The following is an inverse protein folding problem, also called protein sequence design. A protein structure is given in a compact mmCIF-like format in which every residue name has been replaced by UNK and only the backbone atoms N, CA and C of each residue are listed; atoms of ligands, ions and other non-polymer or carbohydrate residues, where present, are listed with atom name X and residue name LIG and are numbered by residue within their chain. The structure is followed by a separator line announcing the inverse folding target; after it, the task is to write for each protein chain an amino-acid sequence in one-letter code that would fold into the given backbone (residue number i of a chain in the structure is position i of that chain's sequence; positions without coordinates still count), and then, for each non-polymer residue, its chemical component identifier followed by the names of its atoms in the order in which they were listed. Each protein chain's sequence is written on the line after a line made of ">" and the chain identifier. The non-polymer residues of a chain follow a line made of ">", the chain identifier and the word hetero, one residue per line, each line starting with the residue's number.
data_IF_063756921021
#
_entry.id   IF_063756921021
#
_cell.length_a   1.000
_cell.length_b   1.000
_cell.length_c   1.000
_cell.angle_alpha   90.00
_cell.angle_beta   90.00
_cell.angle_gamma   90.00
#
_symmetry.space_group_name_H-M   'P 1'
#
loop_
_entity.id
_entity.type
_entity.pdbx_description
1 polymer ?
#
# COMPACT_ATOMS: atom_id res chain seq x y z
N UNK A 1 20.92 61.58 50.09
CA UNK A 1 20.56 60.86 51.19
C UNK A 1 19.88 59.45 50.88
N UNK A 2 20.32 58.19 51.07
CA UNK A 2 20.68 57.08 52.05
C UNK A 2 19.80 57.25 53.26
N UNK A 3 19.18 56.02 53.26
CA UNK A 3 19.81 54.30 53.24
C UNK A 3 18.90 53.69 54.02
N UNK A 4 18.85 52.46 53.58
CA UNK A 4 18.05 51.33 54.45
C UNK A 4 18.92 50.85 55.25
N UNK A 5 18.43 50.28 56.32
CA UNK A 5 18.53 49.66 57.38
C UNK A 5 17.41 48.99 58.48
N UNK A 6 17.07 47.70 58.65
CA UNK A 6 18.07 46.57 59.18
C UNK A 6 17.17 45.20 59.49
N UNK A 7 16.96 44.27 59.66
CA UNK A 7 16.30 43.54 60.65
C UNK A 7 16.78 41.91 59.90
N UNK A 8 17.66 41.24 60.83
CA UNK A 8 18.10 39.58 60.94
C UNK A 8 17.46 39.05 62.06
N UNK A 9 17.33 37.81 61.98
CA UNK A 9 17.28 36.71 62.66
C UNK A 9 17.56 35.02 61.54
N UNK A 10 18.29 34.61 61.52
CA UNK A 10 18.17 32.62 62.63
C UNK A 10 17.32 31.95 62.58
N UNK A 11 17.33 30.49 62.40
CA UNK A 11 18.05 29.57 62.43
C UNK A 11 17.78 28.20 62.09
N UNK A 12 18.73 27.40 61.96
CA UNK A 12 18.60 26.16 61.16
C UNK A 12 17.67 25.10 61.67
N UNK A 13 16.52 23.84 60.76
CA UNK A 13 17.38 22.30 60.95
C UNK A 13 16.85 21.81 59.85
N UNK A 14 17.63 20.42 59.66
CA UNK A 14 17.46 19.09 59.17
C UNK A 14 17.38 19.22 57.82
N UNK A 15 18.55 18.33 57.39
CA UNK A 15 18.53 16.92 56.12
C UNK A 15 17.84 15.92 56.53
N UNK A 16 17.24 14.98 55.64
CA UNK A 16 18.00 13.49 55.11
C UNK A 16 19.24 13.95 53.90
N UNK A 17 20.09 13.25 53.85
CA UNK A 17 20.91 12.33 53.17
C UNK A 17 19.92 10.99 52.12
N UNK A 18 19.62 11.43 51.15
CA UNK A 18 19.19 9.69 50.37
C UNK A 18 20.27 9.89 49.30
N UNK A 19 21.11 8.95 48.77
CA UNK A 19 22.26 8.88 48.03
C UNK A 19 21.73 8.81 46.56
N UNK A 20 22.78 9.81 46.12
CA UNK A 20 23.15 9.77 44.68
C UNK A 20 23.83 8.58 43.89
N UNK A 21 23.53 8.05 43.13
CA UNK A 21 24.04 7.15 42.37
C UNK A 21 25.38 7.27 41.92
N UNK A 22 26.32 7.19 42.61
CA UNK A 22 28.00 7.43 42.07
C UNK A 22 28.12 6.71 40.70
N UNK A 23 26.87 6.44 40.17
CA UNK A 23 27.86 5.89 38.33
C UNK A 23 26.11 6.55 38.09
N UNK A 24 26.29 7.53 36.96
CA UNK A 24 25.69 7.49 35.77
C UNK A 24 25.68 6.32 35.09
N UNK A 25 24.05 6.29 34.59
CA UNK A 25 23.82 5.60 33.27
C UNK A 25 23.80 5.62 32.15
N UNK A 26 24.69 4.94 30.89
CA UNK A 26 25.21 5.06 29.82
C UNK A 26 24.93 6.02 29.29
N UNK A 27 23.53 6.07 28.75
CA UNK A 27 23.40 7.28 28.02
C UNK A 27 23.02 8.51 28.64
N UNK A 28 23.41 8.92 29.70
CA UNK A 28 23.71 10.28 31.11
C UNK A 28 24.68 10.48 30.59
N UNK A 29 25.86 9.27 30.69
CA UNK A 29 27.09 9.23 31.32
C UNK A 29 27.96 10.26 29.93
N UNK A 30 27.44 10.10 28.47
CA UNK A 30 27.63 10.97 27.60
C UNK A 30 27.21 12.32 27.64
N UNK A 31 26.52 13.11 28.60
CA UNK A 31 25.94 14.41 28.86
C UNK A 31 26.76 15.12 29.93
N UNK A 32 27.71 14.13 30.77
CA UNK A 32 28.48 14.87 31.93
C UNK A 32 29.81 14.91 31.83
N UNK A 33 30.36 13.70 30.56
CA UNK A 33 31.90 14.14 29.92
C UNK A 33 31.23 14.46 28.76
N UNK A 34 30.69 15.59 28.62
CA UNK A 34 30.96 16.27 27.35
C UNK A 34 32.62 17.03 27.42
N UNK A 35 33.75 16.63 27.26
CA UNK A 35 35.19 17.25 27.26
C UNK A 35 34.47 18.20 25.97
N UNK A 36 34.58 19.51 25.80
CA UNK A 36 34.28 20.21 24.58
C UNK A 36 35.18 20.43 24.27
N UNK A 37 35.56 20.09 22.75
CA UNK A 37 36.25 20.44 21.89
C UNK A 37 36.88 21.83 22.03
N UNK A 38 38.38 22.23 21.72
CA UNK A 38 38.16 23.50 22.17
C UNK A 38 37.52 24.29 21.48
N UNK A 39 37.30 23.65 19.72
CA UNK A 39 36.63 24.32 18.85
C UNK A 39 35.72 25.51 19.17
N UNK A 40 35.39 26.26 18.30
CA UNK A 40 34.34 27.51 18.36
C UNK A 40 33.68 27.83 19.04
N UNK A 41 34.81 28.24 20.24
CA UNK A 41 34.09 29.09 21.88
C UNK A 41 33.86 30.67 21.16
N UNK A 42 32.68 30.90 20.49
CA UNK A 42 32.05 32.25 20.82
C UNK A 42 32.59 33.13 19.87
N UNK A 43 31.72 34.17 19.25
CA UNK A 43 32.61 35.90 18.35
C UNK A 43 33.62 36.44 18.47
N UNK A 44 34.66 36.03 19.27
CA UNK A 44 35.50 36.24 19.27
C UNK A 44 37.35 35.10 18.85
N UNK A 45 36.66 34.46 18.71
CA UNK A 45 37.74 33.18 18.53
C UNK A 45 39.06 33.62 17.50
N UNK A 46 39.29 34.64 16.59
CA UNK A 46 39.97 35.44 16.56
C UNK A 46 40.98 36.35 16.91
N UNK A 47 40.37 36.87 18.67
CA UNK A 47 41.26 37.77 19.37
C UNK A 47 42.08 36.52 20.38
N UNK A 48 41.96 35.16 20.49
CA UNK A 48 42.55 34.35 20.70
C UNK A 48 43.90 34.10 20.20
N UNK A 49 45.51 34.53 20.61
CA UNK A 49 46.69 33.68 20.23
C UNK A 49 46.06 32.02 19.43
N UNK A 50 47.22 32.14 18.30
CA UNK A 50 46.69 31.11 17.73
C UNK A 50 47.36 30.28 18.07
N UNK A 51 46.94 28.67 17.56
CA UNK A 51 46.83 27.41 18.62
C UNK A 51 47.04 26.47 17.66
N UNK A 52 48.12 25.85 17.16
CA UNK A 52 48.33 24.68 16.42
C UNK A 52 47.19 23.72 16.71
N UNK A 53 47.23 23.21 17.80
CA UNK A 53 46.28 22.03 18.05
C UNK A 53 45.22 22.46 17.73
N UNK A 54 44.52 23.48 18.42
CA UNK A 54 42.91 24.01 18.55
C UNK A 54 42.75 24.00 16.85
N UNK A 55 43.58 25.11 15.75
CA UNK A 55 43.20 25.02 14.61
C UNK A 55 43.17 24.84 13.92
N UNK A 56 44.71 23.45 13.47
CA UNK A 56 45.15 23.18 12.47
C UNK A 56 45.18 21.65 13.01
N UNK A 57 44.81 20.74 13.91
CA UNK A 57 45.13 19.42 14.04
C UNK A 57 43.56 19.19 14.56
N UNK A 58 42.58 19.68 15.43
CA UNK A 58 41.42 19.39 16.11
C UNK A 58 40.27 19.90 14.77
N UNK A 59 40.67 20.95 14.45
CA UNK A 59 40.24 21.89 12.99
C UNK A 59 41.22 21.85 11.43
N UNK A 60 40.24 22.40 10.90
CA UNK A 60 41.21 22.71 9.26
C UNK A 60 40.96 24.62 8.99
N UNK A 61 42.50 24.68 9.10
CA UNK A 61 42.45 25.94 9.46
C UNK A 61 43.01 26.37 7.36
N UNK A 62 42.81 27.75 7.67
CA UNK A 62 43.66 28.17 6.29
C UNK A 62 44.52 29.06 6.44
N UNK A 63 45.63 29.45 5.31
CA UNK A 63 47.21 29.65 5.50
C UNK A 63 47.16 30.79 6.80
N UNK A 64 46.17 31.71 6.70
CA UNK A 64 46.01 33.19 7.40
C UNK A 64 46.02 32.95 8.85
N UNK A 65 45.23 31.52 9.54
CA UNK A 65 45.38 30.89 10.33
C UNK A 65 46.35 30.18 10.93
N UNK A 66 47.03 29.25 9.99
CA UNK A 66 48.20 28.76 9.88
C UNK A 66 49.28 30.00 10.43
N UNK A 67 49.53 31.21 9.66
CA UNK A 67 50.61 32.19 9.53
C UNK A 67 50.49 32.58 10.97
N UNK A 68 49.22 33.03 11.82
CA UNK A 68 49.39 33.50 13.21
C UNK A 68 49.80 32.76 14.07
N UNK A 69 49.27 31.27 13.49
CA UNK A 69 49.93 29.70 14.64
C UNK A 69 51.63 30.19 15.09
N UNK A 70 52.37 30.30 14.07
CA UNK A 70 53.47 30.21 13.79
C UNK A 70 54.65 32.19 14.30
N UNK A 71 53.77 32.54 13.72
CA UNK A 71 53.85 34.10 13.46
C UNK A 71 55.62 34.07 13.12
N UNK A 72 56.09 33.48 12.11
CA UNK A 72 56.76 33.36 11.14
C UNK A 72 56.54 32.72 9.46
N UNK A 73 56.83 33.76 9.02
CA UNK A 73 56.51 33.01 7.37
C UNK A 73 57.18 31.93 6.65
N UNK A 74 58.41 31.80 6.93
CA UNK A 74 59.20 30.72 6.78
C UNK A 74 58.51 29.49 7.79
N UNK A 75 58.33 29.25 9.02
CA UNK A 75 57.73 28.20 9.39
C UNK A 75 56.37 27.74 9.45
N UNK A 76 55.30 29.00 9.02
CA UNK A 76 54.39 28.58 8.22
C UNK A 76 54.08 28.14 6.82
N UNK A 77 54.67 28.81 6.40
CA UNK A 77 55.08 28.37 4.61
C UNK A 77 55.61 26.72 4.37
N UNK A 78 56.70 26.40 5.76
CA UNK A 78 56.81 25.25 5.98
C UNK A 78 55.97 23.97 6.52
N UNK A 79 55.16 24.44 7.37
CA UNK A 79 54.14 23.68 8.09
C UNK A 79 52.72 23.61 6.69
N UNK A 80 52.39 24.55 6.31
CA UNK A 80 51.39 24.64 5.04
C UNK A 80 51.65 23.86 4.32
N UNK A 81 53.03 24.20 3.69
CA UNK A 81 53.07 22.64 2.54
C UNK A 81 53.42 21.17 2.90
N UNK A 82 53.21 21.28 4.13
CA UNK A 82 52.57 19.80 4.90
C UNK A 82 51.19 19.55 5.30
N UNK A 83 50.80 20.63 5.57
CA UNK A 83 49.57 20.59 5.68
C UNK A 83 48.63 20.77 4.49
N UNK A 84 48.74 20.90 3.72
CA UNK A 84 47.86 21.18 2.26
C UNK A 84 48.37 19.56 1.72
N UNK A 85 49.37 19.27 2.38
CA UNK A 85 49.52 17.85 1.53
C UNK A 85 48.87 16.19 2.81
N UNK A 86 48.74 16.95 3.72
CA UNK A 86 47.80 16.10 4.25
C UNK A 86 46.61 15.44 3.95
N UNK A 87 47.33 13.82 3.67
CA UNK A 87 46.16 12.95 3.12
C UNK A 87 44.61 12.86 4.24
N UNK A 88 43.47 13.60 4.19
CA UNK A 88 42.54 13.41 4.71
C UNK A 88 41.70 11.98 5.44
N UNK A 89 42.41 11.01 4.36
CA UNK A 89 41.78 9.66 4.37
C UNK A 89 42.78 8.44 5.44
N UNK A 90 43.98 9.44 6.07
CA UNK A 90 45.04 8.62 6.84
C UNK A 90 45.35 9.32 7.94
N UNK A 91 44.79 8.19 9.30
CA UNK A 91 43.90 6.58 9.29
C UNK A 91 43.06 7.33 8.39
N UNK A 92 42.35 6.21 8.02
CA UNK A 92 40.63 5.72 7.08
C UNK A 92 39.75 6.06 7.68
N UNK A 93 38.91 7.45 8.04
CA UNK A 93 38.25 7.94 8.78
C UNK A 93 36.59 7.08 8.47
N UNK A 94 36.35 6.31 7.73
CA UNK A 94 35.24 6.00 6.93
C UNK A 94 35.30 4.48 7.78
N UNK A 95 33.66 4.22 8.57
CA UNK A 95 33.51 2.89 8.80
C UNK A 95 33.35 1.70 8.55
N UNK A 96 32.86 0.98 8.73
CA UNK A 96 32.59 -0.58 8.72
C UNK A 96 32.98 -0.91 7.22
N UNK A 97 34.19 -0.50 6.74
CA UNK A 97 34.96 -1.03 5.23
C UNK A 97 34.37 0.05 4.68
N UNK A 98 34.17 1.24 4.51
CA UNK A 98 34.01 2.72 3.74
C UNK A 98 35.33 2.80 3.18
N UNK A 99 34.85 3.07 1.67
CA UNK A 99 36.54 3.38 0.87
C UNK A 99 36.11 5.09 1.75
N UNK A 100 37.30 5.69 1.87
CA UNK A 100 37.70 7.16 2.13
C UNK A 100 38.34 7.52 0.42
N UNK A 101 37.11 8.77 0.25
CA UNK A 101 37.97 9.26 -0.96
C UNK A 101 38.26 10.71 -0.81
N UNK A 102 39.03 11.17 -0.94
CA UNK A 102 39.31 13.31 -0.94
C UNK A 102 40.18 13.99 -2.06
N UNK A 103 39.35 15.19 -1.72
CA UNK A 103 39.80 16.08 -2.51
C UNK A 103 40.35 17.18 -1.91
N UNK A 104 41.77 17.70 -2.13
CA UNK A 104 42.47 18.58 -1.33
C UNK A 104 42.23 18.57 0.10
N UNK A 105 41.71 18.96 1.40
CA UNK A 105 41.45 19.08 2.11
C UNK A 105 40.02 18.86 3.24
N UNK A 106 39.12 18.15 1.84
CA UNK A 106 37.82 17.52 2.10
C UNK A 106 37.73 16.14 1.89
N UNK A 107 37.43 14.92 2.67
CA UNK A 107 36.75 13.84 2.21
C UNK A 107 35.31 13.31 2.25
N UNK A 108 35.19 12.47 1.60
CA UNK A 108 33.92 11.86 1.67
C UNK A 108 34.10 10.00 1.31
N UNK A 109 33.35 9.35 2.10
CA UNK A 109 33.34 7.58 2.44
C UNK A 109 32.35 7.64 1.56
N UNK A 110 32.66 6.41 0.53
CA UNK A 110 31.86 5.70 -0.20
C UNK A 110 31.55 4.40 0.34
N UNK A 111 30.39 4.39 1.10
CA UNK A 111 29.87 3.33 1.92
C UNK A 111 29.88 1.82 1.43
N UNK A 112 29.78 1.12 1.47
CA UNK A 112 29.64 -0.29 1.15
C UNK A 112 27.87 -0.50 1.45
N UNK A 113 27.41 -1.28 1.02
CA UNK A 113 26.05 -1.74 0.77
C UNK A 113 25.49 -2.11 2.30
N UNK A 114 24.51 -1.76 2.57
CA UNK A 114 23.81 -1.72 3.93
C UNK A 114 24.19 -0.52 4.78
N UNK A 115 25.11 0.02 4.46
CA UNK A 115 25.73 1.73 5.65
C UNK A 115 25.39 2.66 4.32
N UNK A 116 25.52 3.77 5.77
CA UNK A 116 25.61 4.82 5.13
C UNK A 116 25.46 6.10 6.24
N UNK A 117 25.93 7.80 5.77
CA UNK A 117 25.82 8.60 6.99
C UNK A 117 27.37 8.86 6.62
N UNK A 118 27.71 9.93 7.12
CA UNK A 118 28.66 10.53 6.69
C UNK A 118 30.17 9.80 6.98
N UNK A 119 30.77 9.11 7.76
CA UNK A 119 31.88 8.35 8.14
C UNK A 119 31.28 6.65 7.76
N UNK A 120 30.01 6.15 7.20
CA UNK A 120 29.50 5.25 7.22
C UNK A 120 28.92 4.18 8.50
N UNK A 121 28.83 4.64 9.35
CA UNK A 121 28.58 4.49 10.55
C UNK A 121 27.31 3.91 10.82
N UNK A 122 26.07 4.68 9.97
CA UNK A 122 24.86 3.73 10.04
C UNK A 122 23.99 2.18 9.38
N UNK A 123 23.29 1.77 9.60
CA UNK A 123 23.17 1.11 8.67
C UNK A 123 21.93 1.80 7.74
N UNK A 124 22.25 1.08 6.70
CA UNK A 124 21.97 1.76 4.76
C UNK A 124 20.02 2.04 5.03
N UNK A 125 19.32 2.92 4.86
CA UNK A 125 17.90 2.65 4.83
C UNK A 125 16.98 1.43 4.17
N UNK A 126 17.80 0.63 3.81
CA UNK A 126 17.42 -0.64 3.04
C UNK A 126 17.61 -1.58 4.18
N UNK A 127 18.37 -1.61 5.25
CA UNK A 127 18.54 -2.48 6.49
C UNK A 127 17.84 -2.11 7.60
N UNK A 128 17.44 -0.65 7.77
CA UNK A 128 16.87 0.14 8.50
C UNK A 128 15.45 -0.55 8.48
N UNK A 129 14.64 -0.23 7.03
CA UNK A 129 13.32 -0.13 6.66
C UNK A 129 12.36 -1.04 6.02
N UNK A 130 13.78 -2.42 5.72
CA UNK A 130 13.56 -3.40 5.10
C UNK A 130 11.69 -3.58 4.01
N UNK A 131 10.94 -4.09 4.57
CA UNK A 131 9.78 -4.20 3.64
C UNK A 131 9.09 -2.83 3.40
N UNK A 132 9.56 -2.17 4.47
CA UNK A 132 8.94 -0.46 4.79
C UNK A 132 9.85 0.30 3.13
N UNK A 133 10.98 -0.26 2.67
CA UNK A 133 11.63 0.83 1.73
C UNK A 133 12.01 -0.25 0.43
N UNK A 134 11.25 0.13 -0.47
CA UNK A 134 11.07 -0.76 -2.14
C UNK A 134 10.16 -2.00 -1.98
N UNK A 135 9.58 -2.44 -0.77
CA UNK A 135 8.93 -3.40 -0.35
C UNK A 135 10.11 -4.69 -0.50
N UNK A 136 10.62 -4.15 0.48
CA UNK A 136 12.39 -5.23 0.41
C UNK A 136 12.87 -5.46 -0.83
N UNK A 137 12.25 -4.86 -1.63
CA UNK A 137 12.75 -5.16 -3.11
C UNK A 137 12.19 -6.47 -3.89
N UNK A 138 11.37 -7.11 -3.26
CA UNK A 138 10.49 -8.35 -3.68
C UNK A 138 9.36 -7.67 -4.63
N UNK A 139 9.38 -8.54 -6.05
CA UNK A 139 8.26 -8.42 -6.13
C UNK A 139 6.52 -8.05 -6.25
N UNK A 140 6.20 -9.21 -5.72
CA UNK A 140 4.73 -9.19 -4.77
C UNK A 140 4.89 -9.07 -3.03
N UNK A 141 4.90 -10.01 -2.28
CA UNK A 141 4.58 -9.79 -0.76
C UNK A 141 6.35 -10.25 -0.29
N UNK A 142 6.32 -9.00 0.72
CA UNK A 142 7.23 -8.61 1.69
C UNK A 142 7.37 -9.03 3.01
N UNK A 143 8.22 -9.94 3.57
CA UNK A 143 7.80 -9.96 4.84
C UNK A 143 9.20 -9.90 5.69
N UNK A 144 9.65 -9.16 6.71
CA UNK A 144 10.64 -9.11 7.46
C UNK A 144 11.02 -9.43 8.98
N UNK A 145 9.64 -10.53 9.49
CA UNK A 145 9.45 -10.30 11.10
C UNK A 145 10.78 -11.17 11.85
N UNK A 146 11.11 -11.92 10.62
CA UNK A 146 12.31 -12.58 11.34
C UNK A 146 13.78 -11.95 11.09
N UNK A 147 13.82 -10.58 11.41
CA UNK A 147 14.75 -9.58 11.15
C UNK A 147 15.51 -9.40 9.53
N UNK A 148 15.14 -10.80 8.72
CA UNK A 148 15.68 -10.72 7.11
C UNK A 148 14.45 -10.39 6.46
N UNK A 149 15.00 -10.14 5.52
CA UNK A 149 13.61 -9.97 4.53
C UNK A 149 13.41 -11.40 3.51
N UNK A 150 11.79 -12.02 3.55
CA UNK A 150 12.14 -13.05 2.81
C UNK A 150 10.73 -12.50 1.66
N UNK A 151 10.52 -12.82 0.12
CA UNK A 151 9.79 -12.57 -0.49
C UNK A 151 8.67 -13.39 -0.85
N UNK A 152 7.55 -13.73 -0.88
CA UNK A 152 6.28 -14.24 -1.54
C UNK A 152 5.46 -13.93 -2.88
N UNK A 153 4.94 -14.85 -3.22
CA UNK A 153 4.09 -14.20 -4.48
C UNK A 153 2.78 -14.78 -4.44
N UNK A 154 1.74 -14.05 -5.38
CA UNK A 154 0.34 -14.47 -5.33
C UNK A 154 -0.26 -15.86 -5.94
N UNK A 155 -1.16 -16.21 -5.67
CA UNK A 155 -0.96 -17.78 -5.95
C UNK A 155 -1.72 -18.16 -7.48
N UNK A 156 -0.88 -19.25 -8.16
CA UNK A 156 -0.32 -19.23 -9.30
C UNK A 156 1.08 -18.56 -9.78
N UNK A 157 1.50 -18.30 -8.66
CA UNK A 157 3.54 -17.51 -8.84
C UNK A 157 4.14 -18.15 -8.05
N UNK A 158 5.30 -18.38 -8.13
CA UNK A 158 6.26 -19.16 -7.22
C UNK A 158 7.95 -18.04 -7.26
N UNK A 159 8.24 -17.83 -5.97
CA UNK A 159 9.49 -17.09 -6.01
C UNK A 159 10.58 -17.37 -7.29
N UNK A 160 11.01 -17.20 -7.68
CA UNK A 160 12.04 -17.08 -8.49
C UNK A 160 13.81 -17.27 -8.03
N UNK A 161 14.41 -17.96 -8.82
CA UNK A 161 16.13 -18.02 -8.41
C UNK A 161 16.90 -16.88 -7.58
N UNK A 162 16.16 -15.44 -7.93
CA UNK A 162 16.33 -14.44 -7.23
C UNK A 162 16.38 -14.18 -5.59
N UNK A 163 15.03 -14.88 -5.53
CA UNK A 163 14.38 -14.77 -4.13
C UNK A 163 13.85 -13.79 -4.23
N UNK A 164 13.78 -12.53 -5.33
CA UNK A 164 12.50 -11.62 -5.17
C UNK A 164 11.45 -11.60 -6.27
N UNK A 165 11.88 -11.99 -7.50
CA UNK A 165 10.94 -11.22 -8.54
C UNK A 165 10.11 -12.79 -8.61
N UNK A 166 8.68 -12.82 -8.95
CA UNK A 166 7.42 -13.69 -8.82
C UNK A 166 7.50 -14.59 -10.84
N UNK A 167 7.45 -15.93 -10.97
CA UNK A 167 7.45 -16.07 -12.05
C UNK A 167 6.13 -16.68 -12.04
N UNK A 168 5.14 -16.86 -12.96
CA UNK A 168 4.08 -18.08 -13.09
C UNK A 168 4.23 -19.23 -13.10
N UNK A 169 3.85 -19.72 -12.24
CA UNK A 169 3.71 -21.49 -12.11
C UNK A 169 2.26 -22.07 -12.64
N UNK A 170 1.58 -21.67 -13.17
CA UNK A 170 0.17 -22.19 -13.78
C UNK A 170 0.11 -21.45 -15.22
N UNK A 171 -1.00 -21.99 -15.81
CA UNK A 171 -1.16 -20.98 -17.47
C UNK A 171 -2.10 -20.26 -16.85
N UNK A 172 -2.71 -20.15 -16.01
CA UNK A 172 -4.07 -18.65 -15.61
C UNK A 172 -3.42 -18.55 -14.25
N UNK A 173 -2.15 -17.79 -14.07
CA UNK A 173 -1.73 -17.04 -12.46
C UNK A 173 -2.63 -15.80 -12.01
N UNK A 174 -2.98 -15.48 -11.09
CA UNK A 174 -4.10 -14.27 -10.94
C UNK A 174 -3.74 -13.16 -11.55
N UNK A 175 -4.09 -12.32 -11.64
CA UNK A 175 -3.60 -10.50 -11.80
C UNK A 175 -2.87 -11.04 -13.31
N UNK A 176 -2.85 -11.44 -14.07
CA UNK A 176 -2.25 -11.92 -15.11
C UNK A 176 -3.18 -11.62 -16.16
N UNK A 177 -3.72 -11.28 -17.69
CA UNK A 177 -4.52 -11.05 -18.88
C UNK A 177 -3.77 -12.00 -19.92
N UNK A 178 -4.21 -12.90 -20.17
CA UNK A 178 -3.49 -13.96 -20.71
C UNK A 178 -3.21 -13.50 -22.61
N UNK A 179 -4.03 -12.26 -22.94
CA UNK A 179 -4.12 -12.16 -23.91
C UNK A 179 -2.66 -11.59 -24.01
N UNK A 180 -2.50 -10.47 -23.33
CA UNK A 180 -1.37 -10.11 -23.09
C UNK A 180 0.08 -10.47 -22.96
N UNK A 181 0.11 -11.26 -22.30
CA UNK A 181 1.34 -12.01 -22.08
C UNK A 181 1.68 -13.16 -22.76
N UNK A 182 0.56 -13.29 -23.69
CA UNK A 182 0.81 -14.20 -25.39
C UNK A 182 1.42 -13.65 -26.31
N UNK A 183 1.00 -11.84 -26.19
CA UNK A 183 1.37 -10.89 -26.87
C UNK A 183 2.55 -10.34 -26.82
N UNK A 184 3.53 -10.31 -25.94
CA UNK A 184 5.03 -10.63 -25.26
C UNK A 184 5.99 -11.54 -25.40
N UNK A 185 5.19 -12.50 -25.48
CA UNK A 185 6.03 -13.51 -26.40
C UNK A 185 6.09 -13.58 -27.76
N UNK A 186 5.16 -13.09 -28.86
CA UNK A 186 5.32 -12.82 -29.30
C UNK A 186 5.58 -11.04 -30.17
N UNK A 187 5.80 -10.72 -29.44
CA UNK A 187 6.41 -9.26 -29.70
C UNK A 187 7.21 -8.87 -29.38
N UNK A 188 8.90 -8.62 -30.29
CA UNK A 188 9.98 -7.18 -29.75
C UNK A 188 9.18 -6.22 -30.51
N UNK A 189 8.14 -6.33 -29.63
CA UNK A 189 7.68 -4.77 -30.40
C UNK A 189 6.68 -3.89 -28.91
N UNK A 190 7.29 -2.60 -28.91
CA UNK A 190 6.59 -1.37 -27.67
C UNK A 190 5.44 -1.11 -28.17
N UNK A 191 4.41 -2.06 -28.17
CA UNK A 191 3.16 -1.35 -28.07
C UNK A 191 2.48 -0.48 -26.81
N UNK A 192 2.71 0.28 -26.57
CA UNK A 192 2.35 1.25 -25.63
C UNK A 192 0.64 0.90 -25.37
N UNK A 193 0.22 0.05 -24.62
CA UNK A 193 -1.64 -0.01 -25.12
C UNK A 193 -1.94 1.11 -24.53
N UNK A 194 -2.79 1.83 -25.15
CA UNK A 194 -3.46 3.36 -24.36
C UNK A 194 -4.69 2.44 -23.25
N UNK A 195 -3.97 3.02 -22.36
CA UNK A 195 -4.88 3.03 -20.85
C UNK A 195 -5.84 3.63 -20.90
N UNK A 196 -5.97 4.76 -21.93
CA UNK A 196 -6.83 5.65 -22.08
C UNK A 196 -8.10 5.16 -23.09
N UNK A 197 -8.20 3.46 -23.39
CA UNK A 197 -9.51 3.41 -23.99
C UNK A 197 -10.81 3.51 -23.55
N UNK A 198 -11.67 3.93 -24.00
CA UNK A 198 -13.13 3.76 -23.07
C UNK A 198 -14.05 2.51 -22.96
N UNK A 199 -13.64 1.65 -23.49
CA UNK A 199 -14.03 0.28 -23.68
C UNK A 199 -12.88 -0.44 -23.05
N UNK A 200 -13.21 -1.59 -22.25
CA UNK A 200 -11.92 -2.47 -22.17
C UNK A 200 -12.37 -3.76 -23.05
N UNK A 201 -10.96 -3.94 -24.29
CA UNK A 201 -11.18 -4.87 -25.18
C UNK A 201 -11.36 -6.36 -24.26
N UNK A 202 -12.51 -7.31 -25.18
CA UNK A 202 -12.50 -8.29 -25.19
C UNK A 202 -11.43 -9.40 -24.86
N UNK A 203 -11.20 -9.66 -23.63
CA UNK A 203 -10.45 -10.49 -22.90
C UNK A 203 -9.39 -9.87 -21.72
N UNK A 204 -9.34 -8.32 -22.12
CA UNK A 204 -8.65 -7.44 -21.08
C UNK A 204 -8.66 -7.28 -19.35
N UNK A 205 -10.38 -7.47 -19.47
CA UNK A 205 -10.70 -8.26 -18.21
C UNK A 205 -11.06 -9.18 -17.75
N UNK A 206 -9.94 -10.05 -17.56
CA UNK A 206 -10.64 -11.65 -17.72
C UNK A 206 -10.96 -11.79 -16.05
N UNK A 207 -11.04 -11.16 -15.35
CA UNK A 207 -11.70 -11.37 -13.50
C UNK A 207 -13.45 -11.04 -13.53
N UNK A 208 -13.38 -10.40 -14.54
CA UNK A 208 -15.20 -9.20 -14.38
C UNK A 208 -15.87 -10.40 -14.27
N UNK A 209 -17.09 -10.55 -14.10
CA UNK A 209 -18.19 -11.48 -13.77
C UNK A 209 -19.25 -10.73 -14.06
N UNK A 210 -20.58 -10.98 -14.83
CA UNK A 210 -21.71 -10.48 -14.62
C UNK A 210 -22.93 -11.47 -13.54
N UNK A 211 -23.67 -10.64 -12.71
CA UNK A 211 -24.65 -11.57 -11.95
C UNK A 211 -25.84 -11.74 -13.09
N UNK A 212 -26.28 -12.71 -12.72
CA UNK A 212 -27.98 -12.40 -13.56
C UNK A 212 -28.71 -13.16 -12.48
N UNK A 213 -29.77 -12.37 -12.63
CA UNK A 213 -31.08 -13.19 -11.44
C UNK A 213 -32.46 -13.27 -12.42
N UNK A 214 -32.79 -14.65 -12.41
CA UNK A 214 -34.13 -14.54 -13.60
C UNK A 214 -33.69 -14.12 -14.24
N UNK A 215 -32.34 -14.40 -15.06
CA UNK A 215 -32.05 -13.85 -16.67
C UNK A 215 -32.19 -12.75 -16.61
N UNK A 216 -32.25 -12.01 -15.63
CA UNK A 216 -31.96 -10.38 -15.64
C UNK A 216 -30.67 -9.76 -15.51
N UNK A 217 -29.52 -9.58 -15.97
CA UNK A 217 -28.25 -8.70 -15.51
C UNK A 217 -28.59 -7.74 -14.31
N UNK A 218 -28.20 -7.19 -13.50
CA UNK A 218 -27.91 -6.38 -12.66
C UNK A 218 -26.64 -5.88 -11.62
N UNK A 219 -26.10 -6.69 -11.54
CA UNK A 219 -24.39 -6.76 -10.74
C UNK A 219 -23.44 -7.36 -11.45
N UNK A 220 -22.37 -6.88 -11.29
CA UNK A 220 -21.01 -7.29 -11.27
C UNK A 220 -20.24 -8.01 -10.40
N UNK A 221 -19.39 -9.09 -10.39
CA UNK A 221 -18.29 -9.84 -9.59
C UNK A 221 -17.32 -9.60 -9.76
N UNK A 222 -16.58 -10.57 -9.31
CA UNK A 222 -15.10 -10.90 -9.47
C UNK A 222 -14.45 -12.42 -9.22
N UNK A 223 -13.72 -12.76 -10.28
CA UNK A 223 -13.35 -14.19 -10.33
C UNK A 223 -11.55 -13.50 -9.19
N UNK A 224 -12.16 -14.71 -8.02
CA UNK A 224 -10.75 -14.64 -7.31
C UNK A 224 -10.08 -16.22 -7.11
N UNK A 225 -11.06 -17.31 -7.45
CA UNK A 225 -10.51 -18.36 -7.09
C UNK A 225 -11.75 -18.75 -8.28
N UNK A 226 -11.10 -20.35 -8.76
CA UNK A 226 -12.25 -21.17 -10.02
C UNK A 226 -13.28 -21.47 -8.98
N UNK A 227 -13.86 -21.54 -8.16
CA UNK A 227 -15.35 -21.93 -7.36
C UNK A 227 -15.82 -20.78 -6.92
N UNK A 228 -14.60 -19.64 -6.67
CA UNK A 228 -15.72 -18.44 -5.68
C UNK A 228 -15.11 -17.24 -6.26
N UNK A 229 -16.37 -16.42 -6.47
CA UNK A 229 -16.03 -15.13 -6.97
C UNK A 229 -16.73 -13.80 -5.38
N UNK A 230 -16.17 -13.11 -5.90
CA UNK A 230 -16.52 -12.23 -4.63
C UNK A 230 -17.41 -11.02 -5.38
N UNK A 231 -18.63 -10.59 -5.00
CA UNK A 231 -19.17 -9.53 -4.97
C UNK A 231 -19.68 -8.09 -3.72
N UNK A 232 -20.57 -7.56 -4.07
CA UNK A 232 -21.17 -7.04 -2.91
C UNK A 232 -22.43 -7.72 -2.30
N UNK A 233 -22.72 -7.35 -0.78
CA UNK A 233 -23.58 -7.57 -0.01
C UNK A 233 -24.81 -7.23 -0.76
N UNK A 234 -24.72 -6.23 -1.00
CA UNK A 234 -25.74 -5.48 -1.59
C UNK A 234 -27.18 -6.22 -2.75
N UNK A 235 -26.05 -6.71 -4.19
CA UNK A 235 -26.16 -7.72 -4.89
C UNK A 235 -27.09 -8.78 -4.56
N UNK A 236 -26.90 -9.16 -3.02
CA UNK A 236 -27.47 -10.58 -3.09
C UNK A 236 -28.53 -10.77 -1.63
N UNK A 237 -29.09 -9.43 -1.33
CA UNK A 237 -29.86 -9.05 -0.45
C UNK A 237 -31.40 -9.30 -0.84
N UNK A 238 -32.47 -10.07 -0.30
CA UNK A 238 -33.85 -10.49 -0.52
C UNK A 238 -33.66 -10.98 -2.24
N UNK A 239 -32.25 -12.03 -2.58
CA UNK A 239 -32.89 -12.53 -3.51
C UNK A 239 -32.85 -14.22 -3.25
N UNK A 240 -33.16 -15.01 -4.10
CA UNK A 240 -33.38 -16.41 -4.35
C UNK A 240 -31.97 -17.22 -4.65
N UNK A 241 -31.33 -18.14 -3.98
CA UNK A 241 -29.43 -18.12 -4.74
C UNK A 241 -30.19 -19.10 -5.71
N UNK A 242 -30.84 -19.77 -5.97
CA UNK A 242 -30.85 -20.92 -7.19
C UNK A 242 -31.54 -20.09 -8.55
N UNK A 243 -31.80 -18.91 -8.22
CA UNK A 243 -32.30 -18.05 -9.49
C UNK A 243 -31.00 -17.25 -10.15
N UNK A 244 -29.93 -17.43 -9.51
CA UNK A 244 -28.53 -16.63 -9.43
C UNK A 244 -27.97 -17.35 -10.28
N UNK A 245 -26.87 -16.56 -11.09
CA UNK A 245 -26.02 -17.17 -12.03
C UNK A 245 -24.80 -16.13 -12.21
N UNK A 246 -23.99 -16.85 -12.22
CA UNK A 246 -22.25 -15.88 -12.62
C UNK A 246 -22.39 -16.29 -14.02
N UNK A 247 -21.88 -14.98 -14.84
CA UNK A 247 -21.26 -15.55 -16.22
C UNK A 247 -19.97 -14.71 -16.49
N UNK A 248 -19.39 -15.52 -16.45
CA UNK A 248 -17.82 -15.43 -17.04
C UNK A 248 -17.63 -15.21 -17.99
N UNK A 249 -16.39 -14.60 -18.52
CA UNK A 249 -16.23 -14.45 -20.26
C UNK A 249 -17.00 -13.55 -21.15
N UNK A 250 -18.49 -12.64 -20.41
CA UNK A 250 -19.00 -12.00 -21.02
C UNK A 250 -18.19 -10.46 -21.59
N UNK A 251 -18.58 -9.76 -22.61
CA UNK A 251 -18.01 -8.66 -23.14
C UNK A 251 -19.14 -7.57 -23.80
N UNK A 252 -19.74 -8.28 -24.80
CA UNK A 252 -21.06 -7.51 -25.48
C UNK A 252 -22.87 -8.03 -24.61
N UNK A 253 -22.98 -7.22 -24.47
CA UNK A 253 -24.42 -8.47 -23.40
C UNK A 253 -25.56 -8.52 -24.47
N UNK A 254 -25.59 -7.97 -25.47
CA UNK A 254 -26.22 -8.01 -26.83
C UNK A 254 -26.00 -9.22 -27.44
N UNK A 255 -24.33 -10.09 -27.35
CA UNK A 255 -24.25 -11.55 -28.57
C UNK A 255 -24.16 -12.52 -27.50
N UNK A 256 -24.33 -13.76 -28.24
CA UNK A 256 -23.42 -14.35 -27.64
C UNK A 256 -22.63 -14.88 -28.37
N UNK A 257 -21.30 -14.78 -27.48
CA UNK A 257 -19.79 -14.40 -28.58
C UNK A 257 -18.98 -15.87 -28.61
N UNK A 258 -19.58 -17.19 -27.43
CA UNK A 258 -19.15 -18.58 -27.54
C UNK A 258 -17.86 -18.30 -26.31
N UNK A 259 -17.48 -17.19 -25.66
CA UNK A 259 -16.93 -16.81 -24.66
C UNK A 259 -17.48 -17.02 -23.10
N UNK A 260 -18.23 -16.80 -23.03
CA UNK A 260 -19.61 -17.09 -21.67
C UNK A 260 -19.50 -18.11 -21.40
N UNK A 261 -19.41 -18.22 -19.79
CA UNK A 261 -19.64 -19.39 -18.89
C UNK A 261 -20.54 -19.29 -18.19
N UNK A 262 -21.74 -19.48 -18.26
CA UNK A 262 -22.84 -19.65 -17.02
C UNK A 262 -23.26 -20.61 -16.17
N UNK A 263 -22.86 -20.46 -15.00
CA UNK A 263 -22.23 -21.05 -13.72
C UNK A 263 -23.43 -20.87 -12.56
N UNK A 264 -24.67 -21.72 -12.08
CA UNK A 264 -25.30 -21.36 -11.59
C UNK A 264 -24.01 -21.12 -9.88
N UNK A 265 -25.04 -20.52 -9.09
CA UNK A 265 -24.15 -20.36 -7.73
C UNK A 265 -24.95 -21.76 -6.42
N UNK A 266 -23.78 -22.21 -5.56
CA UNK A 266 -24.35 -23.30 -5.09
C UNK A 266 -24.62 -22.58 -3.61
N UNK A 267 -23.76 -21.34 -3.16
CA UNK A 267 -24.12 -20.65 -1.96
C UNK A 267 -23.58 -19.33 -2.16
N UNK A 268 -24.49 -18.53 -1.01
CA UNK A 268 -24.04 -16.88 -1.34
C UNK A 268 -24.01 -16.95 0.62
N UNK A 269 -23.11 -16.59 0.36
CA UNK A 269 -22.16 -16.02 1.89
C UNK A 269 -21.89 -14.31 1.86
N UNK A 270 -23.16 -13.88 2.50
CA UNK A 270 -22.76 -12.42 2.67
C UNK A 270 -21.84 -12.21 4.20
N UNK A 271 -20.94 -10.95 4.43
CA UNK A 271 -20.21 -10.64 5.68
C UNK A 271 -21.61 -10.80 6.76
N UNK A 272 -20.66 -11.07 7.77
CA UNK A 272 -21.99 -11.05 8.84
C UNK A 272 -22.02 -9.51 10.06
N UNK A 273 -21.12 -8.70 9.34
CA UNK A 273 -20.97 -7.42 9.80
C UNK A 273 -21.97 -6.41 9.13
N UNK A 274 -22.68 -7.03 7.69
CA UNK A 274 -23.04 -6.24 6.66
C UNK A 274 -24.11 -5.27 7.11
N UNK A 275 -24.25 -3.88 7.03
CA UNK A 275 -25.03 -3.27 7.54
C UNK A 275 -26.05 -2.66 6.33
N UNK A 276 -27.14 -2.78 5.76
CA UNK A 276 -27.89 -2.58 5.08
C UNK A 276 -27.72 -0.72 5.01
N UNK A 277 -27.87 0.45 5.86
CA UNK A 277 -28.14 1.53 6.23
C UNK A 277 -27.35 2.34 5.84
N UNK A 278 -25.79 1.97 6.63
CA UNK A 278 -24.50 2.37 6.39
C UNK A 278 -23.84 2.26 4.62
N UNK A 279 -24.05 0.72 4.30
CA UNK A 279 -23.49 0.33 3.28
C UNK A 279 -22.04 -0.13 3.98
N UNK A 280 -22.13 -0.54 5.49
CA UNK A 280 -20.44 -1.01 5.71
C UNK A 280 -20.62 -2.57 6.02
N UNK A 281 -19.28 -3.07 6.22
CA UNK A 281 -19.19 -4.34 5.39
C UNK A 281 -19.99 -4.90 4.26
N UNK A 282 -20.10 -4.13 3.33
CA UNK A 282 -20.59 -4.41 2.19
C UNK A 282 -19.84 -5.47 0.97
N UNK A 283 -19.44 -6.66 0.86
CA UNK A 283 -18.87 -7.83 0.58
C UNK A 283 -19.81 -8.98 0.86
N UNK A 284 -19.42 -9.93 0.09
CA UNK A 284 -19.92 -11.26 -0.42
C UNK A 284 -19.12 -12.19 -0.88
N UNK A 285 -19.69 -13.10 -0.72
CA UNK A 285 -18.63 -14.61 -1.60
C UNK A 285 -19.89 -15.52 -2.16
N UNK A 286 -19.56 -16.14 -3.21
CA UNK A 286 -20.58 -17.03 -4.24
C UNK A 286 -19.59 -18.12 -4.27
N UNK A 287 -20.12 -19.16 -3.79
CA UNK A 287 -19.41 -20.63 -4.33
C UNK A 287 -20.00 -21.19 -5.58
N UNK A 288 -19.68 -21.76 -6.63
CA UNK A 288 -20.20 -21.86 -7.62
C UNK A 288 -20.37 -22.99 -7.52
N UNK A 289 -21.33 -23.83 -8.35
CA UNK A 289 -21.91 -25.25 -8.84
C UNK A 289 -20.53 -26.29 -9.20
N UNK A 290 -19.87 -25.33 -9.85
CA UNK A 290 -18.89 -25.86 -11.04
C UNK A 290 -17.80 -25.12 -11.12
N UNK A 291 -16.62 -25.19 -11.12
CA UNK A 291 -15.21 -24.84 -11.37
C UNK A 291 -15.46 -23.65 -12.68
N UNK A 292 -15.02 -22.41 -12.51
CA UNK A 292 -15.00 -21.87 -13.72
C UNK A 292 -13.74 -21.98 -14.82
N UNK A 293 -13.64 -22.76 -15.80
CA UNK A 293 -13.19 -23.33 -16.81
C UNK A 293 -11.82 -22.05 -17.21
N UNK A 294 -10.76 -22.03 -16.79
CA UNK A 294 -9.89 -20.52 -16.82
C UNK A 294 -9.24 -20.60 -18.50
N UNK A 295 -9.85 -19.54 -19.35
CA UNK A 295 -9.46 -18.92 -20.28
C UNK A 295 -8.48 -17.89 -20.48
N UNK A 296 -8.74 -17.94 -22.02
CA UNK A 296 -8.07 -16.15 -22.07
C UNK A 296 -8.89 -15.46 -21.78
N UNK A 297 -10.18 -15.25 -21.66
CA UNK A 297 -11.26 -14.71 -21.80
C UNK A 297 -11.96 -14.77 -19.97
N UNK A 298 -11.45 -15.63 -19.06
CA UNK A 298 -11.67 -15.67 -17.74
C UNK A 298 -10.52 -16.33 -17.20
N UNK A 299 -9.97 -15.53 -16.24
CA UNK A 299 -8.96 -15.41 -15.39
C UNK A 299 -9.50 -14.85 -14.18
N UNK A 300 -8.67 -15.12 -12.71
CA UNK A 300 -8.49 -15.11 -11.76
C UNK A 300 -7.56 -13.74 -11.45
N UNK A 301 -8.34 -12.32 -10.36
CA UNK A 301 -7.62 -11.54 -9.95
C UNK A 301 -6.77 -11.85 -9.07
N UNK A 302 -5.72 -11.43 -8.62
CA UNK A 302 -4.54 -11.60 -7.40
C UNK A 302 -5.32 -10.91 -6.10
N UNK A 303 -5.55 -11.80 -5.09
CA UNK A 303 -6.02 -11.29 -3.68
C UNK A 303 -4.57 -10.33 -3.34
N UNK A 304 -4.53 -9.27 -2.60
CA UNK A 304 -3.00 -8.62 -2.07
C UNK A 304 -3.00 -9.21 -0.65
N UNK A 305 -2.06 -9.01 -0.14
CA UNK A 305 -1.71 -9.43 1.52
C UNK A 305 -1.94 -7.66 2.02
N UNK A 306 -2.65 -7.87 3.38
CA UNK A 306 -3.29 -6.35 3.95
C UNK A 306 -1.49 -5.51 4.06
N UNK A 307 -0.62 -5.80 4.70
CA UNK A 307 0.24 -5.21 4.19
C UNK A 307 1.05 -4.44 3.09
N UNK A 308 1.17 -5.14 2.33
CA UNK A 308 0.88 -4.84 0.79
C UNK A 308 0.21 -3.86 0.45
N UNK A 309 -0.98 -3.91 0.48
CA UNK A 309 -2.02 -3.65 0.40
C UNK A 309 -2.23 -2.28 0.69
N UNK A 310 -1.87 -2.02 1.76
CA UNK A 310 -2.13 -0.59 2.63
C UNK A 310 -0.25 0.22 2.42
N UNK A 311 0.66 -0.87 2.04
CA UNK A 311 1.53 -0.03 2.31
C UNK A 311 2.54 0.54 0.31
N UNK A 312 1.57 -0.57 -0.53
CA UNK A 312 2.89 -0.80 -1.71
C UNK A 312 1.57 -0.03 -2.87
N UNK A 313 0.07 -0.72 -2.78
CA UNK A 313 -0.78 -0.44 -3.45
C UNK A 313 -1.34 1.02 -3.52
N UNK A 314 -1.53 1.05 -2.47
CA UNK A 314 -2.18 2.45 -2.07
C UNK A 314 -1.50 3.37 -2.42
N UNK A 315 -0.04 3.36 -2.45
CA UNK A 315 0.90 4.70 -3.14
C UNK A 315 0.63 4.66 -4.72
N UNK A 316 0.15 3.46 -5.34
CA UNK A 316 -0.20 3.82 -6.78
C UNK A 316 -1.58 4.91 -7.09
N UNK A 317 -1.25 5.32 -7.79
CA UNK A 317 -1.45 6.58 -8.69
C UNK A 317 -2.76 6.44 -8.94
N UNK A 318 -2.92 5.24 -9.83
CA UNK A 318 -4.19 4.76 -10.80
C UNK A 318 -4.85 3.27 -10.34
N UNK A 319 -6.11 2.80 -10.24
CA UNK A 319 -6.66 1.69 -10.17
C UNK A 319 -7.56 1.73 -11.47
N UNK A 320 -7.79 0.47 -11.96
CA UNK A 320 -9.05 0.15 -12.92
C UNK A 320 -10.23 -0.12 -12.68
N UNK A 321 -11.10 0.51 -12.45
CA UNK A 321 -12.80 -0.20 -12.57
C UNK A 321 -13.33 -0.53 -14.20
N UNK A 322 -13.38 -1.70 -13.92
CA UNK A 322 -14.64 -1.97 -14.86
C UNK A 322 -16.01 -2.57 -14.91
N UNK A 323 -16.95 -2.32 -15.47
CA UNK A 323 -18.26 -3.38 -15.59
C UNK A 323 -19.59 -2.52 -17.19
N UNK A 324 -20.46 -2.74 -16.79
CA UNK A 324 -21.71 -2.61 -18.01
C UNK A 324 -22.44 -1.59 -17.15
N UNK A 325 -21.91 -0.80 -16.13
CA UNK A 325 -22.85 0.31 -15.52
C UNK A 325 -23.15 1.11 -16.97
N UNK A 326 -23.64 2.30 -16.12
CA UNK A 326 -24.50 3.46 -17.34
C UNK A 326 -23.71 4.73 -17.30
N UNK A 327 -23.46 5.52 -18.25
CA UNK A 327 -22.68 6.47 -18.27
C UNK A 327 -23.85 7.66 -19.34
N UNK A 328 -24.61 8.86 -18.58
CA UNK A 328 -24.57 10.19 -19.32
C UNK A 328 -23.54 10.74 -20.02
N UNK A 329 -23.94 11.23 -21.76
CA UNK A 329 -23.29 12.20 -22.36
C UNK A 329 -23.93 13.01 -21.88
N UNK A 330 -23.15 14.04 -21.56
CA UNK A 330 -23.21 15.81 -21.28
C UNK A 330 -24.54 16.37 -22.60
N UNK A 331 -24.39 15.58 -23.88
CA UNK A 331 -24.67 16.53 -25.18
C UNK A 331 -26.05 15.49 -25.22
N UNK A 332 -26.81 14.94 -23.86
CA UNK A 332 -28.67 14.55 -24.45
C UNK A 332 -28.96 15.80 -23.30
N UNK A 333 -28.52 16.61 -22.95
CA UNK A 333 -29.29 18.00 -22.02
C UNK A 333 -30.03 19.17 -23.62
N UNK A 334 -30.22 18.45 -24.74
CA UNK A 334 -30.74 19.26 -25.41
C UNK A 334 -32.40 18.61 -25.97
N UNK A 335 -33.60 19.21 -25.49
CA UNK A 335 -34.57 18.62 -25.53
C UNK A 335 -34.91 17.55 -24.87
N UNK A 336 -36.38 18.45 -24.03
CA UNK A 336 -37.09 17.69 -23.14
C UNK A 336 -37.30 15.94 -22.83
N UNK A 337 -37.12 15.76 -21.72
CA UNK A 337 -36.92 14.24 -21.04
C UNK A 337 -35.79 14.00 -20.81
N UNK A 338 -35.35 14.42 -19.73
CA UNK A 338 -34.31 13.71 -18.68
C UNK A 338 -34.83 11.82 -18.85
N UNK A 339 -34.30 11.08 -19.67
CA UNK A 339 -34.87 9.60 -19.14
C UNK A 339 -33.74 9.57 -18.02
N UNK A 340 -34.53 9.61 -16.39
CA UNK A 340 -34.05 8.61 -15.27
C UNK A 340 -33.46 7.62 -15.43
N UNK A 341 -33.32 6.75 -16.07
CA UNK A 341 -32.77 5.44 -16.51
C UNK A 341 -31.95 5.55 -18.14
N UNK A 342 -30.64 6.18 -18.01
CA UNK A 342 -29.80 6.14 -18.79
C UNK A 342 -29.81 4.61 -19.36
N UNK A 343 -29.53 4.17 -20.79
CA UNK A 343 -29.48 2.98 -20.79
C UNK A 343 -28.13 2.13 -20.79
N UNK A 344 -28.14 1.53 -20.14
CA UNK A 344 -26.74 0.28 -19.73
C UNK A 344 -25.78 0.20 -20.86
N UNK A 345 -24.20 -0.10 -20.74
CA UNK A 345 -23.00 0.10 -22.02
C UNK A 345 -23.31 -1.49 -22.25
N UNK A 346 -23.87 -1.65 -23.78
CA UNK A 346 -23.60 -2.81 -24.39
C UNK A 346 -22.13 -3.61 -24.11
N UNK A 347 -21.59 -3.09 -24.61
CA UNK A 347 -19.78 -3.68 -23.93
C UNK A 347 -18.80 -3.54 -22.80
N UNK A 348 -18.61 -4.01 -22.15
CA UNK A 348 -17.56 -4.04 -21.15
C UNK A 348 -16.52 -2.53 -21.48
N UNK A 349 -17.01 -1.93 -20.51
CA UNK A 349 -15.86 -0.61 -20.40
C UNK A 349 -14.74 -0.63 -19.26
N UNK A 350 -13.94 -0.27 -19.50
CA UNK A 350 -12.67 0.39 -18.18
C UNK A 350 -12.60 1.82 -17.76
N UNK A 351 -11.84 1.70 -16.86
CA UNK A 351 -10.91 3.02 -16.95
C UNK A 351 -10.03 3.46 -15.98
N UNK A 352 -9.61 4.24 -15.95
CA UNK A 352 -7.89 4.22 -14.65
C UNK A 352 -9.01 5.85 -13.88
N UNK A 353 -8.95 5.42 -12.52
CA UNK A 353 -9.42 6.33 -11.42
C UNK A 353 -8.38 6.70 -10.38
N UNK A 354 -7.82 7.77 -9.90
CA UNK A 354 -7.03 7.83 -8.89
C UNK A 354 -7.99 7.95 -7.80
N UNK A 355 -7.20 7.61 -6.35
CA UNK A 355 -8.15 7.67 -5.13
C UNK A 355 -8.17 8.96 -4.71
N UNK A 356 -9.06 9.27 -3.76
CA UNK A 356 -9.49 10.42 -3.30
C UNK A 356 -9.33 10.04 -1.61
N UNK A 357 -9.15 11.16 -1.37
CA UNK A 357 -8.90 11.53 0.04
C UNK A 357 -10.10 11.40 1.37
N UNK A 358 -10.51 10.25 2.10
CA UNK A 358 -11.37 10.34 2.96
C UNK A 358 -12.47 12.15 2.87
N UNK A 359 -11.71 12.94 3.09
CA UNK A 359 -12.44 14.06 3.57
C UNK A 359 -12.97 14.55 2.32
N UNK A 360 -12.74 14.70 0.92
CA UNK A 360 -12.91 15.28 -0.41
C UNK A 360 -14.23 14.41 -0.65
N UNK A 361 -13.99 12.83 -0.43
CA UNK A 361 -15.12 11.99 -0.59
C UNK A 361 -16.19 12.02 0.32
N UNK A 362 -16.20 12.39 1.51
CA UNK A 362 -17.40 12.36 3.14
C UNK A 362 -17.63 14.20 2.10
N UNK A 363 -17.38 14.97 2.31
CA UNK A 363 -17.77 16.24 1.65
C UNK A 363 -18.60 16.34 0.39
N UNK A 364 -18.27 15.46 -0.42
CA UNK A 364 -18.68 15.42 -1.84
C UNK A 364 -20.00 14.05 -1.85
N UNK A 365 -19.99 13.08 -1.66
CA UNK A 365 -20.84 11.69 -1.05
C UNK A 365 -21.60 12.56 -0.73
N UNK A 366 -21.50 12.96 0.60
CA UNK A 366 -22.50 13.42 1.73
C UNK A 366 -23.02 12.16 2.56
N UNK A 367 -22.02 11.36 3.07
CA UNK A 367 -21.52 10.48 3.44
C UNK A 367 -20.83 10.34 4.60
N UNK A 368 -20.65 9.53 5.65
CA UNK A 368 -20.03 8.99 6.55
C UNK A 368 -19.10 7.67 5.95
N UNK A 369 -18.16 7.86 6.15
CA UNK A 369 -17.07 6.83 5.15
C UNK A 369 -16.42 5.68 6.41
N UNK A 370 -16.95 4.84 6.46
CA UNK A 370 -16.17 4.07 7.78
C UNK A 370 -14.71 3.84 7.08
N UNK A 371 -13.99 2.45 7.89
CA UNK A 371 -12.47 2.45 7.59
C UNK A 371 -12.55 1.24 6.31
N UNK A 372 -13.67 0.56 6.03
CA UNK A 372 -14.08 -0.30 5.23
C UNK A 372 -14.31 0.08 3.50
N UNK A 373 -14.40 1.35 3.55
CA UNK A 373 -14.67 2.06 2.52
C UNK A 373 -13.51 3.16 2.05
N UNK A 374 -13.60 3.54 0.58
CA UNK A 374 -12.66 4.45 0.11
C UNK A 374 -13.22 5.06 -1.01
N UNK A 375 -12.57 6.00 -1.98
CA UNK A 375 -13.10 6.52 -3.14
C UNK A 375 -12.16 6.65 -3.61
N UNK A 376 -11.97 6.43 -5.19
CA UNK A 376 -11.95 6.52 -6.06
C UNK A 376 -12.53 7.06 -7.35
N UNK A 377 -12.48 8.04 -8.15
CA UNK A 377 -12.74 8.68 -9.75
C UNK A 377 -12.38 10.17 -9.20
N UNK A 378 -13.03 10.96 -10.09
CA UNK A 378 -12.52 12.30 -10.35
C UNK A 378 -13.96 13.17 -9.71
N UNK A 379 -13.25 14.34 -9.31
CA UNK A 379 -14.59 15.03 -8.72
C UNK A 379 -15.36 16.17 -9.44
N UNK A 380 -14.70 15.87 -10.70
CA UNK A 380 -14.60 17.14 -11.98
C UNK A 380 -15.00 16.50 -13.33
N UNK A 381 -16.46 16.58 -13.88
CA UNK A 381 -17.01 16.33 -15.08
C UNK A 381 -17.97 16.16 -15.40
N UNK A 382 -18.82 16.56 -16.58
CA UNK A 382 -20.14 16.91 -16.85
C UNK A 382 -20.85 15.51 -17.08
N UNK A 383 -20.41 14.44 -17.63
CA UNK A 383 -20.84 12.97 -17.23
C UNK A 383 -21.41 12.89 -16.14
N UNK A 384 -22.39 12.44 -16.04
CA UNK A 384 -23.60 11.35 -15.04
C UNK A 384 -23.18 10.04 -14.72
N UNK A 385 -22.51 9.73 -13.87
CA UNK A 385 -22.52 7.85 -14.12
C UNK A 385 -23.11 7.80 -13.33
N UNK A 386 -24.38 5.99 -13.91
CA UNK A 386 -25.51 6.14 -12.69
C UNK A 386 -24.83 4.32 -12.52
N UNK A 387 -25.88 4.23 -11.37
CA UNK A 387 -24.95 3.33 -10.34
C UNK A 387 -25.42 2.10 -10.21
N UNK A 388 -26.49 1.47 -11.41
CA UNK A 388 -27.37 0.19 -11.07
C UNK A 388 -26.09 -1.02 -11.17
N UNK A 389 -25.49 -1.04 -12.60
CA UNK A 389 -25.35 -2.15 -13.11
C UNK A 389 -23.63 -2.25 -12.98
N UNK A 390 -23.37 -1.07 -12.07
CA UNK A 390 -21.40 -1.90 -11.90
C UNK A 390 -21.68 -2.00 -10.46
N UNK A 391 -22.19 -2.74 -9.43
CA UNK A 391 -22.24 -2.79 -8.47
C UNK A 391 -21.92 -4.31 -8.41
N UNK A 392 -20.54 -4.57 -7.00
CA UNK A 392 -19.87 -5.85 -6.75
C UNK A 392 -18.57 -5.82 -8.09
N UNK A 393 -18.53 -5.00 -9.15
CA UNK A 393 -17.62 -4.73 -9.90
C UNK A 393 -16.53 -4.61 -9.68
N UNK A 394 -15.13 -5.05 -10.42
CA UNK A 394 -13.68 -4.74 -9.52
C UNK A 394 -13.18 -3.45 -9.77
N UNK A 395 -12.71 -2.81 -8.84
CA UNK A 395 -11.25 -2.20 -8.61
C UNK A 395 -10.47 -2.51 -8.43
N UNK A 396 -9.17 -2.84 -9.69
CA UNK A 396 -7.94 -3.66 -9.67
C UNK A 396 -7.07 -2.31 -9.71
N UNK A 397 -5.62 -2.53 -8.69
CA UNK A 397 -4.70 -1.98 -8.96
C UNK A 397 -3.54 -2.66 -9.86
N UNK A 398 -2.42 -2.07 -10.39
CA UNK A 398 -1.81 -3.23 -10.86
C UNK A 398 -0.25 -2.10 -10.33
N UNK A 399 0.30 -3.45 -10.20
CA UNK A 399 1.62 -3.12 -9.71
C UNK A 399 2.84 -4.31 -10.46
N UNK A 400 3.62 -3.60 -10.99
CA UNK A 400 4.47 -3.97 -12.32
C UNK A 400 3.21 -4.71 -13.14
N UNK A 401 3.55 -5.78 -13.35
CA UNK A 401 3.06 -6.44 -14.81
C UNK A 401 1.44 -7.66 -13.97
N UNK A 402 1.45 -7.24 -12.56
CA UNK A 402 0.09 -8.19 -11.66
C UNK A 402 -0.96 -7.01 -11.58
N UNK A 403 -2.09 -7.50 -11.78
CA UNK A 403 -3.29 -6.90 -11.39
C UNK A 403 -3.52 -7.77 -9.40
N UNK A 404 -3.69 -6.46 -8.78
CA UNK A 404 -4.29 -7.17 -7.67
C UNK A 404 -5.97 -6.41 -7.50
N UNK A 405 -6.75 -7.23 -6.91
CA UNK A 405 -8.37 -6.58 -6.20
C UNK A 405 -7.94 -5.88 -5.15
N UNK A 406 -8.63 -4.27 -5.22
CA UNK A 406 -7.82 -3.59 -3.78
C UNK A 406 -9.63 -2.95 -3.62
N UNK A 407 -10.65 -2.75 -4.58
CA UNK A 407 -12.02 -2.52 -4.51
C UNK A 407 -13.15 -3.05 -5.09
N UNK A 408 -14.38 -2.93 -4.09
CA UNK A 408 -15.72 -3.40 -4.76
C UNK A 408 -16.75 -2.47 -5.24
N UNK A 409 -16.87 -2.23 -5.98
CA UNK A 409 -17.95 -1.02 -6.67
C UNK A 409 -19.30 -1.48 -5.73
N UNK A 410 -19.66 0.23 -4.47
CA UNK A 410 -20.22 0.14 -3.48
C UNK A 410 -21.51 0.44 -4.55
N UNK A 411 -23.33 0.54 -3.34
CA UNK A 411 -24.51 1.11 -4.03
C UNK A 411 -24.92 2.46 -3.77
N UNK A 412 -23.55 3.14 -3.19
CA UNK A 412 -24.08 4.46 -2.80
C UNK A 412 -22.85 5.18 -4.38
N UNK A 413 -22.33 4.56 -4.92
CA UNK A 413 -21.15 5.64 -5.98
C UNK A 413 -21.85 6.81 -6.90
N UNK A 414 -22.80 7.18 -6.80
CA UNK A 414 -23.79 8.04 -7.62
C UNK A 414 -23.85 9.51 -6.83
N UNK A 415 -23.07 10.26 -7.71
CA UNK A 415 -22.97 11.85 -7.19
C UNK A 415 -23.32 12.65 -8.70
N UNK A 416 -24.40 13.77 -7.92
CA UNK A 416 -24.65 14.26 -9.45
C UNK A 416 -23.23 14.87 -10.56
N UNK A 417 -22.48 15.04 -9.66
CA UNK A 417 -21.27 16.03 -9.69
C UNK A 417 -20.14 15.22 -9.66
N UNK A 418 -19.18 15.05 -10.83
CA UNK A 418 -18.01 14.07 -10.95
C UNK A 418 -18.61 12.70 -11.14
N UNK A 419 -17.34 12.30 -11.35
CA UNK A 419 -17.51 10.46 -11.92
C UNK A 419 -16.89 9.79 -10.87
N UNK A 420 -16.54 10.10 -9.35
CA UNK A 420 -16.33 9.31 -8.35
C UNK A 420 -17.31 8.14 -7.76
N UNK A 421 -16.80 6.98 -7.16
CA UNK A 421 -17.40 6.19 -6.66
C UNK A 421 -16.99 5.31 -5.05
N UNK A 422 -17.88 5.17 -4.79
CA UNK A 422 -17.48 4.54 -3.10
C UNK A 422 -17.32 3.11 -3.46
N UNK A 423 -16.27 2.53 -2.98
CA UNK A 423 -15.70 1.07 -3.20
C UNK A 423 -15.58 0.35 -1.49
N UNK A 424 -15.65 -0.56 -1.37
CA UNK A 424 -15.63 -1.66 -0.25
C UNK A 424 -14.12 -1.83 -0.43
N UNK A 425 -13.05 -1.81 0.54
CA UNK A 425 -11.74 -1.49 1.23
C UNK A 425 -11.95 -2.88 0.72
N UNK A 426 -10.95 -3.91 0.37
CA UNK A 426 -11.02 -5.22 0.09
C UNK A 426 -10.09 -6.03 1.40
N UNK A 427 -9.10 -4.98 1.58
CA UNK A 427 -8.00 -5.05 2.52
C UNK A 427 -8.23 -5.29 3.69
N UNK A 428 -9.39 -4.87 4.14
CA UNK A 428 -10.04 -5.36 5.27
C UNK A 428 -10.70 -6.29 5.78
N UNK A 429 -11.08 -7.08 4.78
CA UNK A 429 -12.23 -8.33 4.63
C UNK A 429 -11.08 -9.49 3.98
N UNK A 430 -9.43 -9.73 3.61
CA UNK A 430 -8.69 -10.78 3.12
C UNK A 430 -9.01 -11.95 4.15
N UNK A 431 -9.25 -11.60 5.46
CA UNK A 431 -8.96 -12.99 6.34
C UNK A 431 -10.53 -13.37 6.56
N UNK A 432 -11.12 -12.97 6.30
CA UNK A 432 -12.43 -13.26 6.27
C UNK A 432 -12.76 -14.03 4.68
N UNK A 433 -12.02 -13.54 3.75
CA UNK A 433 -12.36 -14.67 2.39
C UNK A 433 -11.61 -15.67 2.20
N UNK A 434 -10.38 -15.47 2.74
CA UNK A 434 -9.32 -16.75 3.07
C UNK A 434 -10.03 -17.93 3.69
N UNK A 435 -10.28 -17.29 4.98
CA UNK A 435 -11.09 -18.39 5.48
C UNK A 435 -12.48 -19.44 5.27
N UNK A 436 -13.20 -18.37 4.46
CA UNK A 436 -14.07 -19.20 3.83
C UNK A 436 -14.19 -20.22 2.59
N UNK A 437 -12.98 -19.15 2.06
CA UNK A 437 -12.10 -20.13 0.12
C UNK A 437 -11.76 -21.71 0.90
N UNK A 438 -10.97 -21.54 1.84
CA UNK A 438 -10.19 -22.51 2.70
C UNK A 438 -11.37 -23.83 3.20
N UNK A 439 -12.40 -23.50 3.82
CA UNK A 439 -13.19 -24.54 4.49
C UNK A 439 -14.09 -25.14 3.88
N UNK A 440 -13.85 -25.47 2.19
CA UNK A 440 -14.93 -25.78 1.18
C UNK A 440 -14.05 -26.90 1.03
N UNK A 441 -12.61 -27.26 1.04
CA UNK A 441 -11.74 -28.09 0.35
C UNK A 441 -12.15 -29.27 1.73
N UNK A 442 -13.09 -30.10 1.95
CA UNK A 442 -12.88 -31.61 2.71
C UNK A 442 -12.61 -32.47 0.96
N UNK A 443 -11.73 -33.28 0.81
CA UNK A 443 -11.97 -34.42 0.05
C UNK A 443 -13.04 -35.01 0.62
N UNK A 444 -14.02 -35.95 -0.17
CA UNK A 444 -15.02 -37.22 -0.06
C UNK A 444 -14.14 -38.01 -0.17
N UNK A 445 -13.04 -38.50 0.76
CA UNK A 445 -12.71 -40.18 0.70
C UNK A 445 -13.28 -41.09 1.63
N UNK A 446 -14.13 -42.33 1.18
CA UNK A 446 -14.78 -42.56 1.78
C UNK A 446 -14.43 -43.48 2.91
N UNK A 447 -14.18 -43.67 4.54
CA UNK A 447 -14.80 -44.61 4.87
C UNK A 447 -15.72 -44.13 6.42
N UNK A 448 -16.54 -45.04 6.79
CA UNK A 448 -17.73 -44.67 7.46
C UNK A 448 -17.36 -45.02 9.52
N UNK A 449 -17.09 -43.75 9.72
CA UNK A 449 -17.10 -44.15 11.22
C UNK A 449 -17.90 -43.21 12.21
N UNK A 450 -19.23 -43.74 12.65
CA UNK A 450 -19.85 -43.47 14.03
C UNK A 450 -20.30 -42.38 14.55
N UNK A 451 -21.71 -41.88 14.26
CA UNK A 451 -22.10 -40.82 15.17
C UNK A 451 -21.80 -40.82 16.39
N UNK A 452 -21.63 -39.83 17.39
CA UNK A 452 -22.36 -39.91 18.67
C UNK A 452 -22.86 -38.42 18.68
N UNK A 453 -24.06 -38.28 18.56
CA UNK A 453 -25.26 -36.84 18.87
C UNK A 453 -24.53 -35.82 20.16
N UNK A 454 -24.24 -35.03 20.05
CA UNK A 454 -24.53 -33.69 21.22
C UNK A 454 -25.39 -32.69 20.13
N UNK A 455 -26.73 -33.05 21.23
CA UNK A 455 -27.64 -32.10 21.24
C UNK A 455 -27.63 -30.74 21.87
N UNK A 456 -27.08 -29.67 20.99
CA UNK A 456 -26.88 -27.89 22.10
C UNK A 456 -28.56 -27.73 21.93
N UNK A 457 -28.86 -27.25 23.58
CA UNK A 457 -29.90 -26.59 23.58
C UNK A 457 -30.54 -25.36 23.23
N UNK A 458 -31.93 -25.35 22.97
CA UNK A 458 -33.21 -23.76 22.46
C UNK A 458 -32.22 -22.76 23.25
N UNK A 459 -32.21 -21.49 23.00
CA UNK A 459 -31.85 -20.34 23.48
C UNK A 459 -33.52 -19.67 23.47
N UNK A 460 -33.47 -19.41 24.76
CA UNK A 460 -35.10 -18.78 25.26
C UNK A 460 -34.75 -17.23 24.95
N UNK A 461 -35.59 -16.71 24.41
CA UNK A 461 -36.14 -15.11 23.51
C UNK A 461 -36.61 -14.70 24.60
N UNK A 462 -36.15 -13.82 26.36
CA UNK A 462 -36.84 -13.29 26.67
C UNK A 462 -37.63 -12.10 25.93
N UNK A 463 -38.80 -11.74 25.62
CA UNK A 463 -39.65 -10.63 25.36
C UNK A 463 -39.53 -9.67 26.90
N UNK A 464 -39.06 -8.24 26.44
CA UNK A 464 -39.17 -7.24 27.69
C UNK A 464 -40.19 -6.14 26.83
N UNK A 465 -41.77 -5.65 26.91
CA UNK A 465 -42.32 -4.52 27.21
C UNK A 465 -41.51 -3.94 28.07
N UNK A 466 -41.46 -2.63 27.40
CA UNK A 466 -41.88 -1.36 27.48
C UNK A 466 -41.47 -0.30 26.88
#
# INVERSE_FOLDING_TARGET
>A
MQAAMTGLTLSLLLLPLCAADVFLRPYVAHSVLHRPRRANTGLLEELKQGNLERECIEEVCDYEEAREVFEDDTLANRFWTMYRNRNPCDPNPCLNNGKCVHFLSIYQCQCPDGFQGRHCQEAGVAETLKCRYLNGGCEHFCNDTGGQVTCACADGHAVAEDGRSCVAEVQYPCGKVPLLEASKLQANKTTRESEYGQYCPKGHCPWQVLLQHKGSSYCGGVIVHPSWVVTTAHCLINLNVEDLMVVAGEHDLRLVEGTEQKIRVAEAVLHELYNVTTSDSNIALLRLHQPIVFSNYAAPVCLPRKEFAENELVAMRYSIVSGWGCRIKAGYLQGDAVSLYPPTSRLLWRMAVPPLSPEQCALKSGMNLTSNMFCAGYLEGTTLSSCKEDNGSPLVTRYGDTAFLTGLVGFRACTYQGYFKIYTKVSNFLDWLHAHMSSGIAPTDGHPHSSTNQTLPPVVIEQQLT
#
